data_IF_947303471369
#
_entry.id   IF_947303471369
#
_cell.length_a   1.000
_cell.length_b   1.000
_cell.length_c   1.000
_cell.angle_alpha   90.00
_cell.angle_beta   90.00
_cell.angle_gamma   90.00
#
_symmetry.space_group_name_H-M   'P 1'
#
loop_
_entity.id
_entity.type
_entity.pdbx_description
1 polymer ?
#
# COMPACT_ATOMS: atom_id res chain seq x y z
N UNK A 1 -79.83 59.77 108.79
CA UNK A 1 -78.47 60.12 108.76
C UNK A 1 -77.54 59.10 107.89
N UNK A 2 -77.10 59.57 106.75
CA UNK A 2 -75.50 58.94 106.40
C UNK A 2 -75.22 57.08 106.37
N UNK A 3 -75.54 56.34 105.03
CA UNK A 3 -74.52 56.15 104.39
C UNK A 3 -73.58 55.11 104.91
N UNK A 4 -73.35 54.02 104.83
CA UNK A 4 -72.31 52.68 105.04
C UNK A 4 -72.75 51.97 103.60
N UNK A 5 -71.75 51.86 102.96
CA UNK A 5 -71.69 50.54 102.07
C UNK A 5 -71.38 49.71 102.23
N UNK A 6 -72.47 48.64 102.18
CA UNK A 6 -71.87 47.07 101.76
C UNK A 6 -72.61 46.51 100.95
N UNK A 7 -71.88 45.81 99.80
CA UNK A 7 -72.32 44.57 98.75
C UNK A 7 -73.59 43.95 98.86
N UNK A 8 -74.30 43.33 97.76
CA UNK A 8 -74.48 42.20 97.34
C UNK A 8 -75.17 42.50 96.29
N UNK A 9 -74.93 41.96 94.86
CA UNK A 9 -74.03 41.12 94.48
C UNK A 9 -74.95 39.46 93.99
N UNK A 10 -75.39 39.61 92.66
CA UNK A 10 -76.28 38.29 92.43
C UNK A 10 -76.99 38.82 90.63
N UNK A 11 -76.59 38.55 89.86
CA UNK A 11 -76.77 36.98 89.39
C UNK A 11 -75.95 36.80 88.01
N UNK A 12 -75.18 35.90 87.99
CA UNK A 12 -74.87 35.08 86.75
C UNK A 12 -75.66 34.99 85.69
N UNK A 13 -74.79 35.01 84.54
CA UNK A 13 -74.03 33.68 84.25
C UNK A 13 -73.52 33.58 83.20
N UNK A 14 -72.48 32.13 83.48
CA UNK A 14 -71.80 31.66 83.25
C UNK A 14 -71.88 31.04 81.76
N UNK A 15 -71.58 32.01 80.27
CA UNK A 15 -71.09 30.54 79.49
C UNK A 15 -70.15 30.32 79.29
N UNK A 16 -69.85 28.82 79.62
CA UNK A 16 -68.86 28.32 79.70
C UNK A 16 -68.27 28.11 78.15
N UNK A 17 -67.19 28.71 77.59
CA UNK A 17 -66.54 28.75 76.61
C UNK A 17 -65.64 27.97 76.40
N UNK A 18 -65.56 27.34 77.26
CA UNK A 18 -64.42 25.97 77.57
C UNK A 18 -64.70 24.94 76.21
N UNK A 19 -65.82 24.84 75.32
CA UNK A 19 -65.87 23.58 74.16
C UNK A 19 -65.07 24.63 72.81
N UNK A 20 -65.23 25.62 73.05
CA UNK A 20 -64.75 26.40 72.05
C UNK A 20 -63.34 27.04 72.15
N UNK A 21 -63.14 27.48 73.51
CA UNK A 21 -61.09 27.66 73.73
C UNK A 21 -60.37 26.51 73.47
N UNK A 22 -61.00 25.07 73.81
CA UNK A 22 -60.58 23.96 73.65
C UNK A 22 -60.10 23.56 71.45
N UNK A 23 -61.41 23.98 71.07
CA UNK A 23 -61.45 23.90 69.32
C UNK A 23 -60.46 25.33 68.68
N UNK A 24 -60.18 26.07 69.17
CA UNK A 24 -59.66 27.53 68.80
C UNK A 24 -57.92 26.80 69.55
N UNK A 25 -57.55 26.36 70.27
CA UNK A 25 -56.50 26.02 70.74
C UNK A 25 -55.66 24.53 69.54
N UNK A 26 -56.57 23.28 69.50
CA UNK A 26 -56.80 22.86 68.40
C UNK A 26 -56.28 22.73 67.13
N UNK A 27 -57.16 24.29 66.85
CA UNK A 27 -56.55 24.47 65.24
C UNK A 27 -55.17 25.30 65.56
N UNK A 28 -54.94 26.07 66.27
CA UNK A 28 -53.85 26.72 66.48
C UNK A 28 -52.73 26.00 67.00
N UNK A 29 -52.57 24.64 67.06
CA UNK A 29 -51.40 23.53 67.43
C UNK A 29 -51.72 23.08 66.05
N UNK A 30 -52.79 22.71 65.02
CA UNK A 30 -52.36 21.99 63.82
C UNK A 30 -51.88 23.54 62.97
N UNK A 31 -52.34 24.39 62.49
CA UNK A 31 -52.01 25.50 62.14
C UNK A 31 -50.43 26.00 62.25
N UNK A 32 -49.45 25.58 63.22
CA UNK A 32 -48.17 25.50 63.51
C UNK A 32 -47.54 23.91 63.14
N UNK A 33 -48.26 23.25 63.46
CA UNK A 33 -47.66 21.57 62.63
C UNK A 33 -47.41 22.03 60.95
N UNK A 34 -48.48 22.68 60.46
CA UNK A 34 -49.05 22.98 58.98
C UNK A 34 -47.67 24.05 58.49
N UNK A 35 -47.84 24.95 59.27
CA UNK A 35 -46.56 26.07 59.25
C UNK A 35 -44.78 24.84 59.33
N UNK A 36 -44.88 24.15 60.08
CA UNK A 36 -43.32 23.61 60.29
C UNK A 36 -43.60 22.58 58.83
N UNK A 37 -44.78 21.95 58.30
CA UNK A 37 -44.86 20.88 57.16
C UNK A 37 -44.44 22.01 56.44
N UNK A 38 -44.85 22.84 55.61
CA UNK A 38 -44.76 23.90 54.56
C UNK A 38 -43.34 24.36 54.46
N UNK A 39 -42.61 24.94 55.82
CA UNK A 39 -40.92 25.10 55.93
C UNK A 39 -40.56 24.12 55.32
N UNK A 40 -40.76 22.61 56.10
CA UNK A 40 -39.95 21.58 55.62
C UNK A 40 -40.12 21.07 53.90
N UNK A 41 -41.38 21.00 53.39
CA UNK A 41 -41.18 21.07 52.12
C UNK A 41 -41.23 22.62 51.35
N UNK A 42 -40.64 23.60 51.80
CA UNK A 42 -39.90 24.45 50.88
C UNK A 42 -38.34 24.11 50.76
N UNK A 43 -37.96 23.53 52.17
CA UNK A 43 -36.45 23.20 52.21
C UNK A 43 -35.96 21.83 50.92
N UNK A 44 -37.02 21.21 51.33
CA UNK A 44 -36.78 20.09 50.25
C UNK A 44 -37.17 20.30 48.77
N UNK A 45 -38.00 21.36 48.46
CA UNK A 45 -37.99 21.76 47.28
C UNK A 45 -36.52 22.47 46.30
N UNK A 46 -36.20 22.93 47.34
CA UNK A 46 -34.99 23.89 47.16
C UNK A 46 -33.68 23.13 46.73
N UNK A 47 -33.73 21.52 47.38
CA UNK A 47 -32.38 20.73 47.81
C UNK A 47 -32.66 20.16 46.13
N UNK A 48 -33.85 19.44 45.97
CA UNK A 48 -34.30 18.90 44.62
C UNK A 48 -34.55 20.32 43.82
N UNK A 49 -34.18 21.33 43.72
CA UNK A 49 -33.94 22.34 42.34
C UNK A 49 -32.60 21.87 42.28
N UNK A 50 -31.69 21.91 43.17
CA UNK A 50 -30.16 22.13 43.46
C UNK A 50 -29.91 20.58 42.47
N UNK A 51 -30.30 19.32 42.62
CA UNK A 51 -29.97 18.13 42.24
C UNK A 51 -30.56 18.62 40.85
N UNK A 52 -31.46 18.91 40.04
CA UNK A 52 -32.19 18.92 38.85
C UNK A 52 -31.29 20.04 38.21
N UNK A 53 -30.37 20.57 38.84
CA UNK A 53 -29.12 21.51 38.26
C UNK A 53 -28.14 20.83 37.92
N UNK A 54 -27.66 19.93 38.79
CA UNK A 54 -27.01 19.08 38.96
C UNK A 54 -26.67 17.86 37.77
N UNK A 55 -28.02 17.37 37.32
CA UNK A 55 -28.52 16.62 36.59
C UNK A 55 -27.87 16.94 35.07
N UNK A 56 -28.96 18.00 34.87
CA UNK A 56 -28.68 19.00 33.74
C UNK A 56 -27.38 19.12 33.11
N UNK A 57 -26.55 19.70 34.48
CA UNK A 57 -25.21 19.64 33.99
C UNK A 57 -24.78 18.15 33.40
N UNK A 58 -24.71 17.19 33.92
CA UNK A 58 -23.74 16.27 33.69
C UNK A 58 -25.13 15.55 32.58
N UNK A 59 -26.01 15.85 32.22
CA UNK A 59 -26.66 15.17 31.02
C UNK A 59 -26.16 16.38 29.78
N UNK A 60 -25.39 17.41 30.11
CA UNK A 60 -24.79 18.52 29.30
C UNK A 60 -23.40 17.12 28.70
N UNK A 61 -22.69 17.34 29.89
CA UNK A 61 -21.20 16.80 29.33
C UNK A 61 -21.29 15.31 28.97
N UNK A 62 -22.34 14.62 29.30
CA UNK A 62 -22.51 13.40 28.53
C UNK A 62 -22.89 13.80 26.61
N UNK A 63 -23.61 14.19 26.55
CA UNK A 63 -23.92 14.79 25.40
C UNK A 63 -22.61 15.16 24.81
N UNK A 64 -21.74 16.00 24.91
CA UNK A 64 -20.42 16.19 24.33
C UNK A 64 -19.89 15.48 23.87
N UNK A 65 -19.56 14.45 24.93
CA UNK A 65 -18.74 13.38 25.05
C UNK A 65 -19.33 12.06 24.13
N UNK A 66 -20.77 12.34 23.97
CA UNK A 66 -21.33 11.42 23.14
C UNK A 66 -20.71 11.70 21.37
N UNK A 67 -21.41 12.84 21.48
CA UNK A 67 -20.91 13.70 20.23
C UNK A 67 -19.18 13.35 19.70
N UNK A 68 -18.69 13.73 20.42
CA UNK A 68 -17.16 13.50 20.04
C UNK A 68 -16.69 12.08 20.00
N UNK A 69 -17.44 11.05 20.47
CA UNK A 69 -17.80 9.36 20.42
C UNK A 69 -18.37 9.27 18.57
N UNK A 70 -19.11 9.61 18.23
CA UNK A 70 -19.67 9.49 17.34
C UNK A 70 -18.81 10.03 15.84
N UNK A 71 -18.10 11.35 16.60
CA UNK A 71 -17.34 11.76 15.32
C UNK A 71 -16.26 10.66 14.82
N UNK A 72 -15.40 10.40 16.24
CA UNK A 72 -14.21 9.42 16.22
C UNK A 72 -14.48 7.76 15.59
N UNK A 73 -15.96 7.56 15.86
CA UNK A 73 -16.56 6.45 15.10
C UNK A 73 -16.56 6.31 13.15
N UNK A 74 -17.36 7.61 13.03
CA UNK A 74 -17.05 8.51 11.68
C UNK A 74 -15.83 7.99 11.02
N UNK A 75 -14.52 8.79 11.31
CA UNK A 75 -13.44 8.45 11.33
C UNK A 75 -12.77 7.15 11.26
N UNK A 76 -13.32 6.60 12.24
CA UNK A 76 -12.85 5.08 12.02
C UNK A 76 -12.86 4.25 11.12
N UNK A 77 -14.41 4.45 10.69
CA UNK A 77 -15.26 3.67 9.41
C UNK A 77 -14.52 4.12 8.22
N UNK A 78 -14.56 5.33 8.29
CA UNK A 78 -13.36 5.79 7.04
C UNK A 78 -12.18 5.43 6.92
N UNK A 79 -11.49 5.18 7.74
CA UNK A 79 -9.84 4.46 8.04
C UNK A 79 -10.28 2.59 7.41
N UNK A 80 -11.39 2.14 8.02
CA UNK A 80 -11.74 1.00 7.67
C UNK A 80 -12.12 0.78 6.27
N UNK A 81 -12.35 1.41 5.25
CA UNK A 81 -12.86 2.04 4.38
C UNK A 81 -11.29 1.94 3.59
N UNK A 82 -10.44 2.64 3.97
CA UNK A 82 -9.63 3.29 3.05
C UNK A 82 -8.63 1.52 3.46
N UNK A 83 -8.49 0.56 4.09
CA UNK A 83 -7.83 -0.44 4.62
C UNK A 83 -8.61 -1.32 3.64
N UNK A 84 -10.12 -1.59 3.49
CA UNK A 84 -10.64 -2.73 2.82
C UNK A 84 -10.40 -2.04 1.46
N UNK A 85 -10.24 -0.98 0.29
CA UNK A 85 -10.02 -0.53 -0.50
C UNK A 85 -8.74 -1.27 -1.03
N UNK A 86 -7.41 -0.91 -0.36
CA UNK A 86 -6.33 -1.21 -0.30
C UNK A 86 -6.12 -3.10 -0.11
N UNK A 87 -6.77 -3.43 0.42
CA UNK A 87 -6.29 -5.18 0.46
C UNK A 87 -7.38 -5.42 -0.38
N UNK A 88 -8.05 -4.98 -2.06
CA UNK A 88 -8.78 -5.24 -2.79
C UNK A 88 -7.80 -5.02 -4.22
N UNK A 89 -7.03 -4.01 -3.92
CA UNK A 89 -5.89 -3.37 -4.56
C UNK A 89 -4.77 -4.19 -4.79
N UNK A 90 -4.83 -4.65 -3.56
CA UNK A 90 -3.29 -5.66 -3.26
C UNK A 90 -3.57 -7.32 -3.91
N UNK A 91 -5.10 -7.77 -3.23
CA UNK A 91 -5.09 -9.05 -4.01
C UNK A 91 -5.25 -8.73 -5.56
N UNK A 92 -5.76 -7.86 -6.00
CA UNK A 92 -5.66 -7.78 -7.65
C UNK A 92 -4.47 -7.76 -8.17
N UNK A 93 -3.52 -7.08 -7.17
CA UNK A 93 -1.46 -6.95 -7.53
C UNK A 93 -1.63 -8.99 -7.44
N UNK A 94 -2.14 -9.53 -6.37
CA UNK A 94 -1.53 -10.83 -6.23
C UNK A 94 -2.20 -11.94 -7.34
N UNK A 95 -3.15 -11.47 -7.98
CA UNK A 95 -4.32 -12.84 -8.64
C UNK A 95 -3.52 -11.87 -10.14
N UNK A 96 -2.41 -10.77 -10.64
CA UNK A 96 -1.62 -10.64 -11.58
C UNK A 96 -0.50 -11.33 -11.73
N UNK A 97 0.15 -11.62 -10.14
CA UNK A 97 1.32 -12.29 -10.50
C UNK A 97 0.84 -13.56 -10.74
N UNK A 98 -0.05 -13.90 -10.15
CA UNK A 98 -0.47 -15.51 -10.24
C UNK A 98 -0.70 -15.92 -11.36
N UNK A 99 -1.29 -15.01 -12.04
CA UNK A 99 -0.84 -15.58 -13.69
C UNK A 99 -0.23 -14.73 -14.38
N UNK A 100 0.89 -14.27 -13.87
CA UNK A 100 2.39 -14.06 -14.76
C UNK A 100 3.18 -15.14 -14.23
N UNK A 101 3.07 -15.65 -12.95
CA UNK A 101 4.00 -17.32 -12.62
C UNK A 101 3.03 -18.18 -13.86
N UNK A 102 2.19 -18.38 -13.59
CA UNK A 102 1.32 -19.69 -15.07
C UNK A 102 2.28 -19.21 -15.88
N UNK A 103 1.80 -18.15 -16.32
CA UNK A 103 2.47 -17.67 -17.81
C UNK A 103 3.57 -17.90 -18.35
N UNK A 104 5.07 -17.87 -16.66
CA UNK A 104 5.92 -18.18 -16.98
C UNK A 104 5.78 -19.58 -17.34
N UNK A 105 5.36 -20.39 -16.67
CA UNK A 105 5.06 -22.02 -16.40
C UNK A 105 4.92 -22.67 -16.98
N UNK A 106 4.10 -21.44 -18.09
CA UNK A 106 3.43 -22.50 -19.23
C UNK A 106 4.29 -21.95 -20.90
N UNK A 107 4.96 -20.84 -20.25
CA UNK A 107 5.62 -20.37 -21.45
C UNK A 107 7.08 -21.33 -21.48
N UNK A 108 7.72 -21.52 -20.07
CA UNK A 108 8.46 -22.88 -19.65
C UNK A 108 8.19 -24.53 -20.11
N UNK A 109 6.46 -24.39 -20.18
CA UNK A 109 5.99 -25.32 -20.71
C UNK A 109 6.11 -25.52 -22.15
N UNK A 110 6.22 -24.27 -23.02
CA UNK A 110 5.90 -24.23 -24.32
C UNK A 110 7.67 -24.43 -24.69
N UNK A 111 8.18 -23.74 -23.91
CA UNK A 111 10.08 -24.06 -23.96
C UNK A 111 10.60 -25.47 -24.37
N UNK A 112 9.14 -26.01 -23.60
CA UNK A 112 9.27 -27.61 -23.57
C UNK A 112 9.33 -28.34 -24.53
N UNK A 113 8.72 -27.71 -25.80
CA UNK A 113 8.62 -28.56 -26.70
C UNK A 113 9.94 -28.87 -27.88
N UNK A 114 10.89 -28.14 -27.67
CA UNK A 114 12.25 -28.48 -28.21
C UNK A 114 13.43 -29.08 -28.14
N UNK A 115 13.99 -29.02 -26.43
CA UNK A 115 14.78 -29.61 -26.28
C UNK A 115 15.03 -30.13 -24.61
N UNK A 116 14.56 -30.02 -23.76
CA UNK A 116 14.78 -30.28 -22.29
C UNK A 116 14.09 -31.41 -21.11
N UNK A 117 15.00 -32.14 -20.59
CA UNK A 117 14.72 -33.42 -19.85
C UNK A 117 13.76 -32.94 -18.67
N UNK A 118 12.93 -33.50 -18.40
CA UNK A 118 12.12 -33.52 -17.42
C UNK A 118 12.03 -33.77 -16.27
N UNK A 119 13.77 -34.53 -15.65
CA UNK A 119 14.39 -34.38 -14.46
C UNK A 119 15.13 -32.75 -14.00
N UNK A 120 15.66 -32.34 -15.37
CA UNK A 120 16.01 -31.01 -14.95
C UNK A 120 15.16 -29.91 -14.67
N UNK A 121 13.16 -30.04 -14.86
CA UNK A 121 12.33 -29.27 -14.80
C UNK A 121 12.21 -29.56 -13.12
N UNK A 122 11.74 -31.05 -12.86
CA UNK A 122 11.57 -30.96 -11.22
C UNK A 122 12.82 -30.57 -10.15
N UNK A 123 14.01 -30.84 -11.06
CA UNK A 123 14.82 -29.72 -9.99
C UNK A 123 15.20 -28.59 -10.03
N UNK A 124 14.90 -27.85 -11.15
CA UNK A 124 13.99 -26.09 -10.89
C UNK A 124 12.73 -25.82 -10.28
N UNK A 125 11.85 -26.71 -9.80
CA UNK A 125 10.93 -26.58 -9.11
C UNK A 125 11.38 -26.76 -7.48
N UNK A 126 11.85 -27.69 -7.14
CA UNK A 126 12.36 -27.88 -6.41
C UNK A 126 13.31 -26.89 -5.44
N UNK A 127 14.02 -26.41 -6.40
CA UNK A 127 14.83 -25.31 -6.32
C UNK A 127 14.20 -23.98 -5.49
N UNK A 128 13.53 -23.51 -6.74
CA UNK A 128 12.40 -22.22 -6.43
C UNK A 128 12.04 -22.01 -4.96
N UNK A 129 11.56 -23.13 -4.87
CA UNK A 129 10.64 -23.00 -3.63
C UNK A 129 11.47 -22.85 -2.50
N UNK A 130 12.78 -23.67 -2.52
CA UNK A 130 13.50 -23.65 -1.62
C UNK A 130 14.31 -22.32 -1.70
N UNK A 131 14.75 -22.11 -2.75
CA UNK A 131 15.25 -20.28 -2.84
C UNK A 131 14.12 -19.55 -2.11
N UNK A 132 12.56 -19.64 -2.10
CA UNK A 132 11.78 -18.50 -1.66
C UNK A 132 11.83 -18.87 -0.07
N UNK A 133 12.02 -19.98 0.20
CA UNK A 133 12.10 -20.04 1.99
C UNK A 133 13.57 -19.62 2.53
N UNK A 134 14.41 -19.25 1.99
CA UNK A 134 15.70 -18.76 2.12
C UNK A 134 15.60 -17.46 2.63
N UNK A 135 14.77 -16.13 1.60
CA UNK A 135 14.28 -14.80 1.86
C UNK A 135 13.49 -14.82 3.29
N UNK A 136 13.18 -15.42 3.81
CA UNK A 136 12.26 -15.45 5.01
C UNK A 136 13.40 -15.25 6.34
N UNK A 137 14.71 -16.08 6.26
CA UNK A 137 15.62 -15.99 7.36
C UNK A 137 16.63 -14.81 7.64
N UNK A 138 16.15 -14.00 8.22
CA UNK A 138 17.07 -12.71 8.40
C UNK A 138 18.49 -13.11 9.52
N UNK A 139 19.08 -13.58 8.28
CA UNK A 139 20.76 -13.14 8.82
C UNK A 139 21.25 -12.94 6.78
N UNK A 140 22.35 -11.84 7.49
CA UNK A 140 23.03 -11.39 6.54
C UNK A 140 24.30 -12.05 6.25
N UNK A 141 24.97 -13.02 7.36
CA UNK A 141 25.84 -13.19 7.74
C UNK A 141 26.34 -14.88 6.73
N UNK A 142 25.66 -15.84 6.56
CA UNK A 142 25.97 -16.88 6.24
C UNK A 142 25.90 -17.03 4.77
N UNK A 143 27.04 -17.59 4.27
CA UNK A 143 26.79 -17.68 2.59
C UNK A 143 26.37 -18.31 2.44
N UNK A 144 24.82 -18.35 1.55
CA UNK A 144 23.92 -18.94 1.43
C UNK A 144 24.27 -20.38 0.37
N UNK A 145 24.55 -21.44 0.89
CA UNK A 145 25.12 -22.34 -0.17
C UNK A 145 25.33 -22.68 -1.79
N UNK A 146 23.60 -21.41 -2.26
CA UNK A 146 23.04 -22.32 -3.16
C UNK A 146 23.69 -20.80 -4.55
N UNK A 147 24.56 -20.07 -3.91
CA UNK A 147 25.25 -19.10 -5.03
C UNK A 147 26.63 -19.39 -5.46
N UNK A 148 26.91 -20.53 -4.73
CA UNK A 148 28.02 -21.18 -5.18
C UNK A 148 28.56 -21.62 -6.81
N UNK A 149 26.57 -22.18 -7.50
CA UNK A 149 26.93 -22.33 -8.41
C UNK A 149 26.48 -21.31 -9.81
N UNK A 150 26.46 -19.66 -9.61
CA UNK A 150 26.25 -18.65 -10.01
C UNK A 150 27.34 -18.10 -10.97
N UNK A 151 27.80 -18.28 -11.80
CA UNK A 151 28.84 -17.66 -12.57
C UNK A 151 28.99 -16.21 -13.23
N UNK A 152 27.38 -15.74 -13.44
CA UNK A 152 27.36 -15.14 -14.11
C UNK A 152 26.09 -13.92 -13.56
N UNK A 153 26.10 -12.70 -12.90
CA UNK A 153 24.77 -11.87 -12.74
C UNK A 153 24.54 -10.89 -14.15
N UNK A 154 23.09 -11.44 -14.59
CA UNK A 154 22.83 -10.23 -15.56
C UNK A 154 21.60 -8.93 -14.80
N UNK A 155 21.77 -7.73 -14.87
CA UNK A 155 20.84 -6.90 -14.60
C UNK A 155 20.02 -6.54 -15.56
N UNK A 156 19.16 -6.67 -16.01
CA UNK A 156 17.76 -6.36 -16.71
C UNK A 156 17.39 -4.76 -16.87
N UNK A 157 17.34 -3.85 -17.26
CA UNK A 157 16.67 -2.64 -17.61
C UNK A 157 15.32 -3.15 -18.85
N UNK A 158 13.98 -3.81 -17.97
CA UNK A 158 13.65 -3.97 -19.05
C UNK A 158 12.29 -2.68 -18.93
N UNK A 159 12.52 -1.29 -19.55
CA UNK A 159 12.08 -0.31 -20.02
C UNK A 159 10.88 -0.14 -21.04
N UNK A 160 10.14 1.12 -20.59
CA UNK A 160 8.73 1.27 -21.52
C UNK A 160 9.06 1.52 -22.90
N UNK A 161 10.30 2.48 -23.00
CA UNK A 161 10.36 2.72 -24.28
C UNK A 161 12.10 1.69 -25.17
N UNK A 162 12.73 1.40 -24.17
CA UNK A 162 14.16 1.34 -24.46
C UNK A 162 14.69 0.51 -23.33
N UNK A 163 15.10 -0.50 -23.96
CA UNK A 163 15.81 -1.48 -22.85
C UNK A 163 17.09 -2.21 -23.03
N UNK A 164 17.71 -2.37 -22.17
CA UNK A 164 19.36 -2.57 -21.95
C UNK A 164 19.59 -3.59 -20.84
N UNK A 165 20.81 -4.26 -21.28
CA UNK A 165 21.27 -4.89 -19.36
C UNK A 165 22.71 -4.65 -19.86
N UNK A 166 23.16 -5.24 -18.40
CA UNK A 166 24.35 -5.39 -18.00
C UNK A 166 24.69 -6.40 -17.31
N UNK A 167 26.25 -7.07 -17.51
CA UNK A 167 26.26 -8.45 -17.00
C UNK A 167 27.54 -8.32 -16.16
N UNK A 168 27.83 -9.11 -15.26
CA UNK A 168 29.43 -9.48 -14.70
C UNK A 168 29.53 -10.77 -14.24
N UNK A 169 30.83 -11.28 -14.43
CA UNK A 169 31.21 -12.74 -13.48
C UNK A 169 31.21 -12.34 -12.49
N UNK A 170 30.71 -13.45 -11.46
CA UNK A 170 30.66 -13.70 -9.97
C UNK A 170 32.47 -13.15 -9.42
N UNK A 171 33.19 -14.02 -10.26
CA UNK A 171 34.48 -13.70 -10.25
C UNK A 171 35.66 -12.67 -10.17
N UNK A 172 34.57 -11.98 -11.11
CA UNK A 172 35.18 -10.78 -11.28
C UNK A 172 34.52 -9.13 -10.67
N UNK A 173 33.42 -9.73 -9.44
CA UNK A 173 32.86 -8.25 -8.90
C UNK A 173 32.74 -6.53 -9.70
N UNK A 174 33.77 -6.36 -9.52
CA UNK A 174 34.39 -4.96 -10.43
C UNK A 174 34.17 -4.67 -11.36
N UNK A 175 34.55 -5.59 -12.26
CA UNK A 175 34.12 -5.99 -14.11
C UNK A 175 32.39 -5.33 -14.75
N UNK A 176 31.79 -4.63 -14.16
CA UNK A 176 30.30 -4.85 -15.09
C UNK A 176 30.54 -4.31 -16.01
N UNK A 177 30.14 -5.16 -17.41
CA UNK A 177 29.80 -5.27 -19.24
C UNK A 177 28.39 -4.91 -19.14
N UNK A 178 28.43 -3.77 -19.60
CA UNK A 178 27.52 -3.25 -20.10
C UNK A 178 27.13 -3.65 -21.84
N UNK A 179 26.23 -3.93 -22.10
CA UNK A 179 25.83 -4.17 -23.62
C UNK A 179 25.68 -3.62 -24.44
N UNK A 180 25.97 -3.58 -25.61
CA UNK A 180 26.32 -2.22 -26.58
C UNK A 180 25.73 -2.65 -27.98
N UNK A 181 25.99 -4.11 -28.13
CA UNK A 181 25.43 -4.59 -29.75
C UNK A 181 24.43 -5.18 -29.37
N UNK A 182 23.30 -4.31 -30.32
CA UNK A 182 22.36 -4.93 -30.52
C UNK A 182 21.76 -5.52 -32.35
N UNK A 183 20.95 -6.55 -33.16
CA UNK A 183 20.64 -6.86 -33.85
C UNK A 183 20.31 -5.28 -34.86
N UNK A 184 21.44 -4.97 -35.59
CA UNK A 184 20.81 -4.18 -36.54
C UNK A 184 20.57 -2.51 -36.57
N UNK A 185 21.83 -2.25 -35.47
CA UNK A 185 22.41 -0.98 -34.56
C UNK A 185 23.91 -1.21 -33.69
N UNK A 186 24.59 -0.37 -34.50
CA UNK A 186 25.57 -0.06 -33.86
C UNK A 186 26.01 0.91 -32.91
N UNK A 187 26.61 0.58 -31.82
CA UNK A 187 26.99 1.55 -30.79
C UNK A 187 25.74 2.34 -30.09
N UNK A 188 24.82 1.60 -29.87
CA UNK A 188 24.12 1.71 -28.37
C UNK A 188 23.76 1.31 -26.89
N UNK A 189 23.53 1.51 -25.81
CA UNK A 189 23.92 0.58 -24.73
C UNK A 189 22.32 0.15 -24.45
N UNK A 190 21.10 0.70 -25.23
CA UNK A 190 19.49 0.39 -25.15
C UNK A 190 19.65 -0.06 -26.84
N UNK A 191 18.26 -0.93 -26.41
CA UNK A 191 17.07 -1.23 -27.80
C UNK A 191 15.97 -0.40 -27.64
N UNK A 192 15.18 -0.50 -28.59
CA UNK A 192 14.01 -0.03 -28.45
C UNK A 192 12.96 -1.07 -28.01
N UNK A 193 12.18 -1.13 -27.09
CA UNK A 193 10.99 -2.06 -26.24
C UNK A 193 9.61 -2.32 -27.15
N UNK A 194 9.98 -2.66 -28.74
CA UNK A 194 9.28 -3.06 -29.51
C UNK A 194 8.98 -4.00 -29.93
N UNK A 195 8.21 -4.39 -30.93
CA UNK A 195 8.14 -6.14 -31.37
C UNK A 195 7.27 -5.87 -32.79
N UNK A 196 7.71 -5.98 -33.85
CA UNK A 196 7.01 -6.26 -35.29
C UNK A 196 6.48 -7.77 -35.45
N UNK A 197 5.16 -7.72 -35.58
CA UNK A 197 4.54 -9.33 -36.13
C UNK A 197 4.21 -9.46 -37.78
N UNK A 198 4.39 -10.58 -37.40
CA UNK A 198 3.82 -11.32 -39.09
C UNK A 198 1.82 -10.68 -39.17
N UNK A 199 1.14 -10.47 -40.35
CA UNK A 199 -0.16 -9.90 -40.93
C UNK A 199 -1.03 -10.88 -39.71
N UNK A 200 -0.58 -12.20 -39.27
CA UNK A 200 -1.59 -12.90 -38.00
C UNK A 200 -1.54 -12.79 -36.60
N UNK A 201 -0.21 -12.09 -36.26
CA UNK A 201 0.37 -11.29 -34.73
C UNK A 201 0.40 -12.75 -34.48
N UNK A 202 0.96 -14.26 -35.09
CA UNK A 202 1.57 -15.39 -34.23
C UNK A 202 2.72 -14.87 -34.25
N UNK A 203 3.59 -14.73 -34.62
CA UNK A 203 5.14 -14.71 -35.21
C UNK A 203 5.98 -13.06 -34.79
N UNK A 204 6.97 -13.18 -34.05
CA UNK A 204 7.74 -11.90 -33.96
C UNK A 204 9.04 -11.96 -35.48
N UNK A 205 8.73 -10.96 -36.14
CA UNK A 205 9.23 -10.66 -37.29
C UNK A 205 10.26 -10.39 -37.30
N UNK A 206 10.47 -8.98 -36.46
CA UNK A 206 11.39 -8.02 -36.47
C UNK A 206 11.21 -7.49 -34.83
N UNK A 207 12.50 -7.24 -34.23
CA UNK A 207 12.28 -6.41 -33.10
C UNK A 207 13.02 -5.20 -32.31
N UNK A 208 13.19 -4.54 -31.75
CA UNK A 208 14.37 -3.36 -31.58
C UNK A 208 14.30 -2.64 -32.27
N UNK A 209 15.07 -1.71 -32.44
CA UNK A 209 15.46 -1.10 -33.23
C UNK A 209 14.35 -1.36 -35.11
N UNK A 210 15.59 -2.47 -35.47
CA UNK A 210 15.01 -3.37 -36.61
C UNK A 210 13.69 -3.21 -36.53
N UNK A 211 12.81 -3.49 -35.98
CA UNK A 211 10.92 -3.26 -35.83
C UNK A 211 11.09 -1.56 -36.52
N UNK A 212 11.62 -0.74 -36.07
CA UNK A 212 11.38 0.52 -36.13
C UNK A 212 12.46 1.53 -37.92
N UNK A 213 13.20 0.64 -37.90
CA UNK A 213 14.14 0.80 -39.48
C UNK A 213 13.49 1.44 -40.54
N UNK A 214 12.70 0.38 -40.86
CA UNK A 214 11.64 0.32 -42.04
C UNK A 214 10.97 0.72 -42.55
N UNK A 215 10.83 2.06 -43.70
CA UNK A 215 9.60 2.70 -44.21
C UNK A 215 8.86 1.50 -45.15
N UNK A 216 7.47 1.40 -45.43
CA UNK A 216 7.20 0.28 -45.65
C UNK A 216 7.38 0.53 -46.96
N UNK A 217 8.00 -0.49 -47.33
CA UNK A 217 8.06 -0.84 -48.97
C UNK A 217 6.35 -0.96 -49.22
N UNK A 218 6.27 -0.06 -50.58
CA UNK A 218 4.75 0.15 -50.60
C UNK A 218 4.10 -1.58 -51.57
N UNK A 219 4.43 -2.26 -51.48
CA UNK A 219 4.15 -3.61 -51.94
C UNK A 219 3.76 -4.94 -50.83
N UNK A 220 4.84 -4.49 -49.94
CA UNK A 220 4.56 -5.40 -48.33
C UNK A 220 3.59 -4.29 -47.23
N UNK A 221 2.44 -5.19 -47.19
CA UNK A 221 1.61 -4.27 -45.83
C UNK A 221 1.50 -4.91 -44.51
N UNK A 222 2.90 -4.64 -43.96
CA UNK A 222 2.87 -4.90 -42.80
C UNK A 222 2.16 -4.35 -41.61
N UNK A 223 1.70 -4.83 -40.58
CA UNK A 223 1.55 -4.39 -39.65
C UNK A 223 1.87 -3.42 -38.69
N UNK A 224 1.49 -2.53 -37.98
CA UNK A 224 1.96 -1.18 -37.58
C UNK A 224 3.07 -2.23 -36.46
N UNK A 225 4.37 -1.84 -35.99
CA UNK A 225 4.92 -1.82 -34.97
C UNK A 225 4.04 -1.97 -33.32
N UNK A 226 4.15 -3.01 -32.03
CA UNK A 226 3.61 -3.00 -31.25
C UNK A 226 4.66 -2.18 -30.12
N UNK A 227 3.82 -1.32 -29.20
CA UNK A 227 5.07 -0.70 -28.38
C UNK A 227 4.23 -0.30 -27.41
N UNK A 228 4.83 0.12 -26.12
CA UNK A 228 4.41 0.69 -24.82
C UNK A 228 3.62 -0.18 -24.51
N UNK A 229 3.81 -1.83 -24.44
CA UNK A 229 3.10 -2.40 -24.15
C UNK A 229 3.55 -3.27 -22.80
N UNK A 230 4.64 -2.47 -22.33
CA UNK A 230 5.09 -2.25 -20.42
C UNK A 230 3.96 -1.53 -19.36
N UNK A 231 3.54 -0.58 -20.38
CA UNK A 231 2.43 -0.08 -19.62
C UNK A 231 1.36 -0.90 -19.26
N UNK A 232 1.36 -1.68 -19.74
CA UNK A 232 -0.23 -2.34 -19.46
C UNK A 232 0.36 -3.26 -17.90
N UNK A 233 1.17 -3.19 -16.99
CA UNK A 233 2.69 -3.78 -16.28
C UNK A 233 1.95 -2.63 -15.08
N UNK A 234 1.77 -1.04 -15.71
CA UNK A 234 1.88 -0.64 -14.58
C UNK A 234 0.21 -0.32 -14.00
N UNK A 235 0.37 0.49 -12.48
CA UNK A 235 -1.13 1.08 -12.64
C UNK A 235 -1.78 2.11 -12.73
N UNK A 236 -1.65 2.67 -14.70
CA UNK A 236 -2.47 3.43 -15.40
C UNK A 236 -4.06 2.95 -15.58
N UNK A 237 -4.72 3.78 -15.25
CA UNK A 237 -5.63 3.83 -15.83
C UNK A 237 -6.10 2.86 -16.97
N UNK A 238 -7.46 2.04 -16.65
CA UNK A 238 -7.36 1.63 -18.38
C UNK A 238 -7.47 2.25 -19.65
N UNK A 239 -8.19 3.73 -19.21
CA UNK A 239 -8.48 4.16 -20.21
C UNK A 239 -7.11 4.97 -20.80
N UNK A 240 -5.99 5.14 -20.25
CA UNK A 240 -4.66 5.24 -20.77
C UNK A 240 -4.08 4.23 -21.07
N UNK A 241 -4.40 2.96 -20.76
CA UNK A 241 -3.32 1.76 -21.38
C UNK A 241 -3.16 2.12 -23.08
N UNK A 242 -2.06 1.67 -23.63
CA UNK A 242 -2.22 1.66 -25.13
C UNK A 242 -3.25 0.75 -25.42
N UNK A 243 -3.99 0.90 -26.66
CA UNK A 243 -4.77 -0.24 -27.58
C UNK A 243 -3.62 -1.09 -28.45
N UNK A 244 -3.28 -2.63 -28.06
CA UNK A 244 -2.60 -3.64 -28.12
C UNK A 244 -3.14 -4.06 -29.35
N UNK A 245 -2.87 -4.76 -30.60
CA UNK A 245 -3.06 -5.61 -31.71
C UNK A 245 -2.92 -6.84 -30.78
N UNK A 246 -2.24 -7.33 -30.02
CA UNK A 246 -1.85 -8.81 -29.51
C UNK A 246 -2.36 -8.70 -27.67
N UNK A 247 -2.65 -9.65 -27.07
CA UNK A 247 -2.27 -9.37 -25.80
C UNK A 247 -1.29 -9.02 -25.19
N UNK A 248 -0.86 -8.02 -24.68
CA UNK A 248 0.08 -7.41 -23.54
C UNK A 248 0.90 -8.99 -22.74
N UNK A 249 0.36 -10.01 -22.71
CA UNK A 249 1.34 -11.02 -21.58
C UNK A 249 2.03 -11.56 -23.24
N UNK A 250 1.75 -11.59 -24.22
CA UNK A 250 2.21 -11.94 -25.55
C UNK A 250 2.83 -11.77 -25.65
N UNK A 251 2.96 -9.82 -25.75
CA UNK A 251 3.54 -8.75 -26.49
C UNK A 251 4.80 -9.31 -25.41
N UNK A 252 5.47 -9.14 -24.07
CA UNK A 252 6.09 -8.79 -22.98
C UNK A 252 6.55 -9.87 -23.16
N UNK A 253 6.26 -11.27 -23.17
CA UNK A 253 7.39 -12.66 -23.15
C UNK A 253 7.66 -12.90 -24.64
N UNK A 254 6.82 -12.10 -25.75
CA UNK A 254 7.65 -12.04 -26.53
C UNK A 254 8.97 -11.74 -27.08
N UNK A 255 8.84 -10.30 -26.10
CA UNK A 255 10.08 -9.23 -26.44
C UNK A 255 11.43 -9.91 -25.59
N UNK A 256 10.64 -10.27 -23.98
CA UNK A 256 11.98 -10.67 -23.38
C UNK A 256 12.55 -12.03 -24.05
N UNK A 257 11.64 -12.82 -24.73
CA UNK A 257 12.12 -14.23 -25.60
C UNK A 257 13.18 -13.88 -26.30
N UNK A 258 13.41 -12.46 -27.26
CA UNK A 258 14.21 -11.88 -28.39
C UNK A 258 15.15 -11.52 -27.89
N UNK A 259 15.39 -10.71 -26.27
CA UNK A 259 16.28 -9.79 -25.69
C UNK A 259 17.17 -10.89 -24.95
N UNK A 260 16.52 -11.98 -24.25
CA UNK A 260 16.80 -12.92 -23.44
C UNK A 260 17.87 -13.91 -24.69
N UNK A 261 17.70 -13.81 -26.44
CA UNK A 261 18.45 -14.43 -27.15
C UNK A 261 19.97 -14.10 -26.97
N UNK A 262 19.95 -12.86 -27.29
CA UNK A 262 21.14 -11.98 -27.15
C UNK A 262 21.71 -11.52 -25.92
N UNK A 263 20.82 -11.93 -24.99
CA UNK A 263 21.98 -12.04 -23.31
C UNK A 263 22.62 -13.18 -23.72
N UNK A 264 22.19 -14.29 -23.77
CA UNK A 264 22.41 -15.46 -23.59
C UNK A 264 23.49 -15.90 -24.61
N UNK A 265 23.37 -15.27 -26.19
CA UNK A 265 24.44 -15.24 -26.94
C UNK A 265 25.64 -14.36 -26.57
N UNK A 266 25.85 -13.28 -25.71
CA UNK A 266 26.33 -12.75 -25.33
C UNK A 266 27.20 -13.44 -24.10
N UNK A 267 26.37 -14.14 -23.16
CA UNK A 267 27.23 -14.43 -21.76
C UNK A 267 27.86 -16.37 -21.93
N UNK A 268 26.97 -16.57 -23.07
CA UNK A 268 26.94 -18.54 -23.43
C UNK A 268 27.88 -18.92 -23.51
N UNK A 269 29.32 -18.30 -23.80
CA UNK A 269 30.89 -18.96 -24.46
C UNK A 269 30.99 -19.65 -23.21
N UNK A 270 31.02 -19.77 -22.03
CA UNK A 270 31.35 -20.42 -20.95
C UNK A 270 30.52 -20.82 -19.80
N UNK A 271 29.35 -20.70 -19.75
CA UNK A 271 28.12 -20.68 -18.97
C UNK A 271 26.80 -21.62 -19.48
N UNK A 272 26.02 -22.27 -18.69
CA UNK A 272 25.06 -23.07 -18.91
C UNK A 272 23.87 -21.89 -18.53
N UNK A 273 23.23 -21.53 -19.46
CA UNK A 273 22.49 -19.70 -18.93
C UNK A 273 21.42 -20.46 -18.45
N UNK A 274 21.11 -21.11 -18.10
CA UNK A 274 20.08 -21.49 -16.87
C UNK A 274 20.30 -21.81 -15.70
N UNK A 275 21.67 -22.35 -15.45
CA UNK A 275 22.11 -23.16 -13.92
C UNK A 275 23.18 -22.04 -13.54
N UNK A 276 23.57 -21.31 -14.47
CA UNK A 276 24.81 -20.57 -13.74
C UNK A 276 24.53 -19.09 -13.98
N UNK A 277 23.44 -18.42 -14.14
CA UNK A 277 23.05 -17.20 -14.96
C UNK A 277 21.66 -16.39 -13.48
N UNK A 278 22.27 -15.42 -13.01
CA UNK A 278 21.30 -14.94 -12.13
C UNK A 278 20.31 -13.54 -13.42
N UNK A 279 19.61 -13.59 -13.14
CA UNK A 279 18.85 -12.83 -14.02
C UNK A 279 18.17 -12.13 -13.07
N UNK A 280 18.68 -10.74 -13.25
CA UNK A 280 17.90 -9.73 -12.32
C UNK A 280 17.34 -8.49 -12.82
N UNK A 281 15.94 -7.97 -12.90
CA UNK A 281 15.09 -7.33 -13.71
C UNK A 281 14.62 -6.60 -12.76
N UNK A 282 15.28 -4.98 -13.07
CA UNK A 282 14.56 -3.93 -12.42
C UNK A 282 12.97 -3.47 -13.11
N UNK A 283 12.46 -3.54 -12.26
CA UNK A 283 10.67 -2.40 -11.75
C UNK A 283 10.47 -0.88 -11.77
N UNK A 284 9.60 -0.83 -11.73
CA UNK A 284 9.55 0.49 -11.50
C UNK A 284 8.93 1.02 -9.78
N UNK A 285 9.29 1.76 -9.38
CA UNK A 285 9.00 2.14 -7.79
C UNK A 285 7.68 1.71 -7.54
N UNK A 286 6.48 2.09 -8.20
CA UNK A 286 5.02 2.34 -7.95
C UNK A 286 4.62 0.02 -7.69
N UNK A 287 5.64 -0.64 -8.15
CA UNK A 287 5.53 -1.94 -7.75
C UNK A 287 5.39 -2.32 -6.41
N UNK A 288 4.54 -3.11 -5.97
CA UNK A 288 4.55 -3.63 -4.54
C UNK A 288 5.83 -4.40 -4.03
N UNK A 289 6.20 -3.56 -2.27
CA UNK A 289 7.53 -4.14 -1.99
C UNK A 289 7.56 -5.38 -1.45
N UNK A 290 6.33 -5.79 -1.64
CA UNK A 290 6.20 -7.35 -1.39
C UNK A 290 6.57 -8.58 -1.43
N UNK A 291 7.00 -7.34 -2.84
CA UNK A 291 7.58 -9.13 -4.12
C UNK A 291 9.01 -9.19 -4.58
N UNK A 292 9.57 -9.07 -2.78
CA UNK A 292 10.67 -9.25 -2.89
C UNK A 292 11.66 -10.22 -4.15
N UNK A 293 11.35 -10.49 -5.23
CA UNK A 293 12.41 -11.12 -6.02
C UNK A 293 13.00 -9.92 -7.59
N UNK A 294 12.47 -8.73 -7.32
CA UNK A 294 12.59 -7.90 -8.07
C UNK A 294 13.44 -6.31 -7.15
N UNK A 295 14.56 -5.58 -7.92
CA UNK A 295 14.56 -4.55 -7.61
C UNK A 295 13.92 -3.05 -8.25
N UNK A 296 13.95 -2.45 -7.64
CA UNK A 296 12.88 -0.81 -7.96
C UNK A 296 14.26 -0.54 -8.95
N UNK A 297 14.14 0.22 -9.88
CA UNK A 297 14.57 0.90 -11.02
C UNK A 297 15.44 1.90 -10.01
N UNK A 298 14.72 2.78 -9.15
CA UNK A 298 15.75 3.59 -8.24
C UNK A 298 16.22 3.38 -7.02
N UNK A 299 16.47 1.89 -7.10
CA UNK A 299 17.05 0.87 -6.22
C UNK A 299 18.51 0.64 -6.94
N UNK A 300 18.25 0.54 -7.90
CA UNK A 300 19.30 0.08 -8.42
C UNK A 300 20.07 1.49 -9.13
N UNK A 301 19.60 2.09 -9.17
CA UNK A 301 20.01 3.55 -9.19
C UNK A 301 21.03 4.37 -8.27
N UNK A 302 20.16 4.32 -7.36
CA UNK A 302 21.03 4.41 -5.88
C UNK A 302 21.87 3.94 -5.26
N UNK A 303 22.31 2.50 -5.10
CA UNK A 303 23.41 1.26 -5.11
C UNK A 303 24.17 1.77 -6.27
N UNK A 304 24.16 1.59 -7.70
CA UNK A 304 25.10 2.33 -8.34
C UNK A 304 25.66 3.39 -8.14
N UNK A 305 25.38 4.55 -7.98
CA UNK A 305 25.60 5.76 -7.31
C UNK A 305 26.41 5.97 -6.25
N UNK A 306 26.19 5.40 -5.22
CA UNK A 306 26.85 5.70 -4.08
C UNK A 306 27.81 4.18 -4.34
N UNK A 307 28.36 3.30 -4.71
CA UNK A 307 29.36 2.46 -5.05
C UNK A 307 30.61 3.03 -5.61
N UNK A 308 29.98 3.69 -7.04
CA UNK A 308 30.60 4.06 -7.96
C UNK A 308 31.27 6.02 -7.80
N UNK A 309 30.01 6.65 -7.24
CA UNK A 309 30.19 7.80 -7.19
C UNK A 309 30.03 9.13 -6.05
N UNK A 310 29.41 8.67 -5.13
CA UNK A 310 29.35 9.11 -4.08
C UNK A 310 30.89 8.63 -2.94
N UNK A 311 30.95 7.73 -3.03
CA UNK A 311 32.16 7.33 -2.24
C UNK A 311 33.44 8.13 -2.76
N UNK A 312 33.72 8.16 -3.88
CA UNK A 312 34.72 9.35 -4.68
C UNK A 312 34.59 10.77 -4.47
N UNK A 313 33.20 11.31 -3.79
CA UNK A 313 33.19 12.78 -3.30
C UNK A 313 33.11 12.55 -2.09
N UNK A 314 33.33 11.68 -0.83
CA UNK A 314 33.22 11.72 0.01
C UNK A 314 32.15 12.33 1.06
N UNK A 315 30.88 12.71 0.34
CA UNK A 315 29.61 13.53 0.65
C UNK A 315 29.02 12.40 1.33
N UNK A 316 28.71 11.06 1.32
CA UNK A 316 27.62 10.36 2.13
C UNK A 316 28.07 10.04 3.79
N UNK A 317 26.85 10.78 4.19
CA UNK A 317 26.27 10.25 5.83
C UNK A 317 25.33 9.36 5.64
N UNK A 318 25.34 8.71 7.08
CA UNK A 318 23.80 8.02 7.49
C UNK A 318 22.90 9.22 7.93
N UNK A 319 21.48 9.04 7.63
CA UNK A 319 21.14 9.62 7.19
C UNK A 319 20.35 10.60 6.40
N UNK A 320 21.42 10.93 5.48
CA UNK A 320 20.95 11.44 4.01
C UNK A 320 19.88 10.75 3.39
N UNK A 321 19.21 12.16 2.51
CA UNK A 321 18.27 11.82 1.58
C UNK A 321 18.54 11.43 -0.29
N UNK A 322 18.93 10.87 -0.65
CA UNK A 322 19.16 10.86 -2.55
C UNK A 322 17.42 10.77 -2.38
N UNK A 323 17.70 11.73 -3.55
CA UNK A 323 16.31 12.04 -4.81
C UNK A 323 16.74 11.17 -6.28
N UNK A 324 15.98 10.02 -6.62
CA UNK A 324 16.21 9.46 -7.82
C UNK A 324 15.52 10.24 -8.85
N UNK A 325 15.25 10.78 -9.83
CA UNK A 325 14.82 11.18 -10.64
C UNK A 325 14.75 10.67 -12.04
N UNK A 326 14.40 9.58 -12.52
CA UNK A 326 14.01 8.62 -13.63
C UNK A 326 13.25 9.38 -15.00
N UNK A 327 13.80 10.39 -16.16
CA UNK A 327 13.01 10.55 -17.18
C UNK A 327 13.34 10.21 -18.40
N UNK A 328 12.28 8.20 -17.85
CA UNK A 328 12.11 8.16 -19.40
C UNK A 328 11.15 8.95 -20.77
N UNK A 329 11.26 8.10 -21.81
CA UNK A 329 10.58 8.41 -22.77
C UNK A 329 9.46 8.46 -22.27
N UNK A 330 8.37 8.10 -21.77
CA UNK A 330 6.78 7.86 -21.53
C UNK A 330 6.58 8.16 -20.16
N UNK A 331 7.76 7.91 -19.10
CA UNK A 331 7.64 7.85 -17.86
C UNK A 331 8.49 9.04 -17.13
N UNK A 332 8.02 9.69 -15.92
CA UNK A 332 8.93 10.70 -14.49
C UNK A 332 8.95 9.99 -13.85
N UNK A 333 9.47 9.27 -13.25
CA UNK A 333 9.37 8.53 -11.91
C UNK A 333 10.44 9.32 -10.77
N UNK A 334 9.63 9.88 -9.78
CA UNK A 334 10.47 10.28 -8.57
C UNK A 334 10.36 9.83 -7.59
N UNK A 335 12.02 9.27 -7.06
CA UNK A 335 11.79 8.34 -5.90
C UNK A 335 12.54 9.29 -4.75
N UNK A 336 12.46 9.27 -3.50
CA UNK A 336 13.45 9.47 -2.28
C UNK A 336 13.49 9.01 -1.42
N UNK A 337 14.56 8.25 -1.14
CA UNK A 337 15.41 7.10 -0.76
C UNK A 337 16.39 7.92 0.59
N UNK A 338 16.14 7.50 1.71
CA UNK A 338 16.68 7.96 2.83
C UNK A 338 17.82 6.60 2.93
N UNK A 339 18.92 7.54 3.72
CA UNK A 339 20.09 5.89 3.67
C UNK A 339 19.87 5.70 5.15
N UNK A 340 20.04 4.53 5.57
CA UNK A 340 19.58 4.44 6.68
C UNK A 340 20.68 3.43 7.30
#
# INVERSE_FOLDING_TARGET
MANERSKDNSSEELFSDKPLKKRIKNLEDKNQENLQKNQEISRLNSSLIEKNKEVSRINSELKEKLEEKEKKFKEFQQYVLNLENQRNEELQQLQKLEMMSQSIDKNLGVLKLEEIDENIIKTFKENNEDFLASFSNKNPDESLPYYSNIKVVVGLDFGTTCSGFSYCHVANKQNICSNEIWPGEITQFKTNTVLQYDDKYNDVVLWGASALARKPNRRIKRNKPVELFKLWLGNLDKRLKPRLPVDHKKAITDYLREIGKVIKDKIAWSVNFFENVLLVLSVPAEYSEKDKKFITESEAAAIYCMNNKLNELQEYNLGMTLMVVDCGGYTVDLTTRKIL
#
